data_IF_821792395975
#
_entry.id   IF_821792395975
#
_cell.length_a   1.000
_cell.length_b   1.000
_cell.length_c   1.000
_cell.angle_alpha   90.00
_cell.angle_beta   90.00
_cell.angle_gamma   90.00
#
_symmetry.space_group_name_H-M   'P 1'
#
loop_
_entity.id
_entity.type
_entity.pdbx_description
1 polymer ?
#
# COMPACT_ATOMS: atom_id res chain seq x y z
N UNK A 1 27.36 -6.51 -28.75
CA UNK A 1 26.54 -5.73 -27.88
C UNK A 1 25.23 -6.25 -27.90
N UNK A 2 24.28 -6.64 -26.72
CA UNK A 2 23.42 -7.41 -26.42
C UNK A 2 22.23 -7.06 -26.44
N UNK A 3 21.23 -7.25 -27.29
CA UNK A 3 20.12 -7.07 -27.48
C UNK A 3 19.24 -6.54 -26.46
N UNK A 4 19.33 -7.20 -25.24
CA UNK A 4 19.18 -6.97 -24.04
C UNK A 4 19.46 -5.73 -23.13
N UNK A 5 20.53 -5.16 -24.04
CA UNK A 5 21.13 -3.64 -23.76
C UNK A 5 20.18 -2.76 -24.08
N UNK A 6 20.04 -2.64 -25.57
CA UNK A 6 19.25 -1.74 -26.44
C UNK A 6 17.74 -1.43 -25.84
N UNK A 7 17.18 -2.56 -25.38
CA UNK A 7 15.83 -2.63 -24.78
C UNK A 7 15.70 -1.70 -23.44
N UNK A 8 16.78 -2.24 -22.51
CA UNK A 8 16.78 -1.31 -21.09
C UNK A 8 16.82 0.35 -21.28
N UNK A 9 18.28 0.50 -22.44
CA UNK A 9 18.31 1.72 -22.82
C UNK A 9 17.05 2.59 -23.50
N UNK A 10 16.34 2.25 -24.13
CA UNK A 10 15.04 2.58 -24.75
C UNK A 10 13.93 2.79 -23.60
N UNK A 11 13.79 2.05 -22.99
CA UNK A 11 12.82 1.72 -21.39
C UNK A 11 13.24 2.96 -20.60
N UNK A 12 14.54 3.43 -20.26
CA UNK A 12 15.52 4.07 -19.45
C UNK A 12 14.98 5.54 -20.04
N UNK A 13 15.27 5.55 -21.19
CA UNK A 13 15.24 6.85 -21.87
C UNK A 13 13.39 7.30 -22.39
N UNK A 14 12.81 6.47 -22.10
CA UNK A 14 11.26 7.35 -22.00
C UNK A 14 10.91 8.41 -21.35
N UNK A 15 9.90 9.33 -21.80
CA UNK A 15 9.72 10.38 -21.18
C UNK A 15 9.05 10.17 -19.64
N UNK A 16 8.14 9.23 -19.61
CA UNK A 16 7.45 8.30 -18.61
C UNK A 16 8.88 7.96 -17.45
N UNK A 17 9.57 6.79 -18.16
CA UNK A 17 10.51 6.69 -16.97
C UNK A 17 11.20 7.71 -16.74
N UNK A 18 11.34 8.93 -17.01
CA UNK A 18 12.26 10.16 -16.62
C UNK A 18 11.86 11.39 -15.79
N UNK A 19 9.98 10.81 -16.19
CA UNK A 19 9.31 11.59 -15.15
C UNK A 19 8.73 10.97 -13.66
N UNK A 20 8.92 9.47 -13.85
CA UNK A 20 9.04 8.55 -12.61
C UNK A 20 10.00 8.44 -11.85
N UNK A 21 11.46 8.78 -12.58
CA UNK A 21 12.54 8.38 -11.99
C UNK A 21 13.60 9.61 -12.13
N UNK A 22 12.59 10.85 -11.32
CA UNK A 22 13.14 12.27 -11.62
C UNK A 22 14.87 11.98 -11.25
N UNK A 23 15.60 11.51 -10.68
CA UNK A 23 16.82 11.74 -10.49
C UNK A 23 17.69 10.67 -10.70
N UNK A 24 18.74 10.74 -10.56
CA UNK A 24 20.08 9.67 -11.33
C UNK A 24 20.22 9.09 -9.58
N UNK A 25 20.95 7.78 -10.13
CA UNK A 25 21.23 6.84 -8.93
C UNK A 25 22.25 7.72 -7.95
N UNK A 26 21.62 7.61 -6.87
CA UNK A 26 22.57 9.11 -5.76
C UNK A 26 23.76 8.39 -5.19
N UNK A 27 25.17 8.81 -5.50
CA UNK A 27 26.63 8.70 -5.05
C UNK A 27 26.65 9.45 -3.79
N UNK A 28 26.16 10.84 -4.13
CA UNK A 28 26.43 11.25 -2.42
C UNK A 28 24.83 11.74 -1.23
N UNK A 29 25.62 11.87 -0.56
CA UNK A 29 24.27 11.82 0.51
C UNK A 29 23.34 12.67 0.61
N UNK A 30 23.72 14.42 0.02
CA UNK A 30 22.83 14.66 -0.22
C UNK A 30 21.64 14.91 -1.40
N UNK A 31 22.10 14.10 -2.42
CA UNK A 31 21.51 13.77 -3.74
C UNK A 31 20.41 12.36 -3.69
N UNK A 32 20.90 11.40 -1.94
CA UNK A 32 20.07 10.50 -1.67
C UNK A 32 18.68 11.01 -0.92
N UNK A 33 19.19 11.98 -0.46
CA UNK A 33 17.74 12.82 0.14
C UNK A 33 16.65 13.87 -0.64
N UNK A 34 17.52 14.21 -1.71
CA UNK A 34 16.67 14.95 -3.08
C UNK A 34 15.77 13.89 -3.73
N UNK A 35 16.57 12.61 -3.75
CA UNK A 35 16.00 11.98 -4.47
C UNK A 35 14.67 11.32 -3.50
N UNK A 36 14.87 10.87 -2.38
CA UNK A 36 13.48 10.53 -1.36
C UNK A 36 12.46 12.06 -1.70
N UNK A 37 12.97 13.03 -1.43
CA UNK A 37 11.84 13.96 -1.43
C UNK A 37 10.86 14.63 -2.95
N UNK A 38 11.63 13.95 -3.89
CA UNK A 38 11.13 14.39 -4.97
C UNK A 38 10.30 13.02 -5.65
N UNK A 39 9.88 12.46 -4.50
CA UNK A 39 9.14 11.07 -5.34
C UNK A 39 8.03 11.36 -4.61
N UNK A 40 6.89 11.52 -4.75
CA UNK A 40 6.09 11.39 -3.84
C UNK A 40 5.14 9.81 -3.59
N UNK A 41 5.77 8.52 -3.60
CA UNK A 41 5.88 7.25 -3.27
C UNK A 41 7.42 7.29 -2.79
N UNK A 42 8.24 7.89 -2.46
CA UNK A 42 9.67 8.20 -1.50
C UNK A 42 9.46 9.14 -0.50
N UNK A 43 8.69 10.30 -0.71
CA UNK A 43 8.20 10.78 0.70
C UNK A 43 7.63 10.21 1.95
N UNK A 44 6.98 9.44 1.38
CA UNK A 44 6.08 8.72 2.68
C UNK A 44 6.98 7.45 3.63
N UNK A 45 8.17 7.58 2.67
CA UNK A 45 8.91 6.28 3.54
C UNK A 45 10.53 7.25 3.67
N UNK A 46 10.67 7.11 4.92
CA UNK A 46 11.88 8.12 5.77
C UNK A 46 13.21 7.51 5.37
N UNK A 47 13.80 8.97 4.92
CA UNK A 47 15.18 8.69 4.04
C UNK A 47 16.13 7.98 4.56
N UNK A 48 16.26 8.12 5.89
CA UNK A 48 17.26 7.29 6.89
C UNK A 48 16.27 6.49 7.95
N UNK A 49 16.77 5.45 8.11
CA UNK A 49 15.96 4.21 8.81
C UNK A 49 17.22 3.82 9.58
N UNK A 50 17.80 4.16 10.96
CA UNK A 50 18.65 3.62 11.79
C UNK A 50 18.44 1.88 11.85
N UNK A 51 19.90 1.58 11.50
CA UNK A 51 19.93 0.01 11.26
C UNK A 51 19.41 -0.65 13.00
N UNK A 52 19.27 -0.43 13.83
CA UNK A 52 18.80 -0.40 15.45
C UNK A 52 17.46 -0.35 15.22
N UNK A 53 16.49 0.25 14.46
CA UNK A 53 15.49 0.58 14.34
C UNK A 53 14.48 -0.48 13.96
N UNK A 54 15.69 -1.35 12.94
CA UNK A 54 15.16 -2.18 12.08
C UNK A 54 14.94 -4.01 13.05
N UNK A 55 15.56 -3.82 14.01
CA UNK A 55 15.70 -4.82 14.86
C UNK A 55 13.83 -4.72 15.39
N UNK A 56 13.03 -5.92 13.58
CA UNK A 56 11.47 -6.57 13.90
C UNK A 56 10.71 -6.62 15.31
N UNK A 57 11.58 -6.80 16.58
CA UNK A 57 11.09 -7.13 17.64
C UNK A 57 10.73 -5.67 18.65
N UNK A 58 10.65 -4.67 18.36
CA UNK A 58 9.99 -3.11 19.24
C UNK A 58 8.98 -2.96 18.91
N UNK A 59 8.40 -2.75 17.87
CA UNK A 59 7.04 -1.99 17.85
C UNK A 59 6.22 -3.16 17.13
N UNK A 60 6.19 -4.71 17.19
CA UNK A 60 5.65 -5.56 16.87
C UNK A 60 4.33 -5.46 15.25
N UNK A 61 4.96 -4.31 14.44
CA UNK A 61 4.09 -4.18 13.49
C UNK A 61 2.99 -3.51 13.96
N UNK A 62 2.72 -3.24 15.13
CA UNK A 62 1.37 -3.02 15.90
C UNK A 62 0.30 -2.15 14.82
N UNK A 63 1.28 -0.61 14.41
CA UNK A 63 0.48 -0.18 13.30
C UNK A 63 0.44 -0.30 12.16
N UNK A 64 0.89 -1.76 11.41
CA UNK A 64 0.92 -2.04 10.50
C UNK A 64 -0.13 -3.04 10.77
N UNK A 65 -0.34 -4.02 11.89
CA UNK A 65 -1.44 -4.71 12.27
C UNK A 65 -2.69 -4.03 12.23
N UNK A 66 -2.94 -3.18 12.87
CA UNK A 66 -3.84 -2.39 12.97
C UNK A 66 -4.38 -1.56 12.01
N UNK A 67 -3.56 -1.09 10.62
CA UNK A 67 -3.80 -1.00 9.37
C UNK A 67 -4.67 -1.68 8.82
N UNK A 68 -3.86 -3.24 8.98
CA UNK A 68 -4.09 -4.47 7.99
C UNK A 68 -5.11 -4.83 8.64
N UNK A 69 -5.94 -4.73 9.96
CA UNK A 69 -7.01 -5.13 10.55
C UNK A 69 -8.50 -4.23 10.10
N UNK A 70 -7.93 -3.29 9.55
CA UNK A 70 -8.42 -2.18 9.55
C UNK A 70 -9.19 -2.24 8.00
N UNK A 71 -8.21 -2.57 7.44
CA UNK A 71 -8.49 -2.75 5.87
C UNK A 71 -9.54 -4.23 5.61
N UNK A 72 -9.06 -5.10 6.34
CA UNK A 72 -10.20 -6.46 6.36
C UNK A 72 -11.65 -5.77 6.74
N UNK A 73 -11.53 -5.24 7.77
CA UNK A 73 -12.49 -5.00 8.48
C UNK A 73 -14.06 -3.82 7.23
N UNK A 74 -12.72 -3.02 6.62
CA UNK A 74 -13.35 -2.36 5.67
C UNK A 74 -14.24 -2.52 4.37
N UNK A 75 -13.47 -3.79 3.70
CA UNK A 75 -13.81 -4.91 3.27
C UNK A 75 -15.11 -5.78 3.69
N UNK A 76 -15.28 -6.39 4.56
CA UNK A 76 -15.82 -7.17 5.24
C UNK A 76 -17.15 -6.50 5.22
N UNK A 77 -16.96 -4.92 6.02
CA UNK A 77 -18.11 -4.32 6.36
C UNK A 77 -18.64 -3.28 5.49
N UNK A 78 -18.12 -3.60 4.11
CA UNK A 78 -18.68 -2.82 2.81
C UNK A 78 -19.45 -3.91 2.36
N UNK A 79 -19.35 -5.22 2.23
CA UNK A 79 -19.73 -6.35 1.88
C UNK A 79 -21.00 -6.47 2.74
N UNK A 80 -21.05 -6.37 3.78
CA UNK A 80 -21.96 -7.04 4.87
C UNK A 80 -23.47 -5.51 4.73
N UNK A 81 -22.67 -4.26 4.48
CA UNK A 81 -23.80 -3.23 3.84
C UNK A 81 -24.26 -3.67 3.07
N UNK A 82 -24.13 -4.34 1.89
CA UNK A 82 -25.21 -4.53 0.78
C UNK A 82 -26.19 -5.68 0.99
N UNK A 83 -26.14 -6.44 1.86
CA UNK A 83 -26.83 -6.89 2.28
C UNK A 83 -27.72 -6.67 3.67
N UNK A 84 -27.20 -5.91 4.76
CA UNK A 84 -28.26 -5.13 5.69
C UNK A 84 -28.72 -3.85 5.21
N UNK A 85 -30.25 -3.83 5.66
CA UNK A 85 -30.75 -2.27 5.72
C UNK A 85 -31.06 -2.00 7.62
N UNK A 86 -30.91 -0.51 7.70
CA UNK A 86 -30.47 0.04 8.74
C UNK A 86 -32.01 -0.09 8.71
N UNK A 87 -33.07 -0.62 9.49
CA UNK A 87 -34.46 -0.83 9.94
C UNK A 87 -34.32 -1.44 11.18
N UNK A 88 -35.24 -1.19 12.22
CA UNK A 88 -35.44 -1.92 13.40
C UNK A 88 -36.33 -2.77 13.21
N UNK A 89 -36.99 -2.74 12.31
CA UNK A 89 -38.01 -3.70 11.92
C UNK A 89 -36.94 -5.06 11.09
N UNK A 90 -36.27 -4.24 10.22
CA UNK A 90 -36.13 -5.87 9.30
C UNK A 90 -34.34 -6.04 9.46
N UNK A 91 -34.05 -5.63 10.56
CA UNK A 91 -32.29 -5.66 11.23
C UNK A 91 -32.09 -7.50 11.52
N UNK A 92 -33.03 -7.76 12.50
CA UNK A 92 -32.80 -9.35 12.48
C UNK A 92 -33.27 -10.20 11.92
N UNK A 93 -34.06 -9.80 10.83
CA UNK A 93 -34.36 -10.85 9.40
C UNK A 93 -33.20 -10.80 8.37
N UNK A 94 -33.17 -9.83 8.57
CA UNK A 94 -31.49 -9.53 7.81
C UNK A 94 -30.16 -10.14 8.10
N UNK A 95 -30.07 -10.15 9.22
CA UNK A 95 -29.00 -11.14 9.94
C UNK A 95 -28.81 -12.86 9.81
N UNK A 96 -30.38 -13.14 9.94
CA UNK A 96 -30.63 -14.20 9.82
C UNK A 96 -30.22 -14.86 8.32
N UNK A 97 -30.60 -13.73 7.21
CA UNK A 97 -30.23 -14.04 5.94
C UNK A 97 -29.39 -14.28 5.90
N UNK A 98 -28.16 -13.01 6.05
CA UNK A 98 -26.81 -13.09 6.26
C UNK A 98 -26.63 -14.51 6.25
N UNK A 99 -26.68 -15.21 7.45
CA UNK A 99 -25.93 -16.75 7.82
C UNK A 99 -26.31 -17.58 7.56
N UNK A 100 -27.56 -17.56 6.60
CA UNK A 100 -28.14 -18.78 6.13
C UNK A 100 -28.42 -18.60 4.75
N UNK A 101 -27.98 -17.65 3.82
CA UNK A 101 -28.17 -17.72 2.47
C UNK A 101 -27.46 -17.01 1.68
N UNK A 102 -26.72 -16.25 2.57
CA UNK A 102 -25.22 -15.64 1.87
C UNK A 102 -24.42 -16.39 1.73
N UNK A 103 -23.80 -16.51 1.25
CA UNK A 103 -22.42 -17.46 0.87
C UNK A 103 -21.63 -16.74 1.46
N UNK A 104 -20.70 -17.15 2.54
CA UNK A 104 -19.53 -16.65 3.53
C UNK A 104 -19.88 -15.41 3.62
N UNK A 105 -21.30 -15.73 4.20
CA UNK A 105 -22.32 -14.64 5.46
C UNK A 105 -22.10 -14.94 6.63
#
# INVERSE_FOLDING_TARGET
>A
MSFLERMDQTIRRSPVWRSLFRQPYPRDERSRAYAVMNNVFLHIHPVRVRQHAVKFAYTFCLGGLSFFLFLVLTVTGVYLMFFYVPSATQAYTNILDIQSSVTFG
#
